data_IF_976200277358
#
_entry.id   IF_976200277358
#
_cell.length_a   1.000
_cell.length_b   1.000
_cell.length_c   1.000
_cell.angle_alpha   90.00
_cell.angle_beta   90.00
_cell.angle_gamma   90.00
#
_symmetry.space_group_name_H-M   'P 1'
#
loop_
_entity.id
_entity.type
_entity.pdbx_description
1 polymer ?
#
# COMPACT_ATOMS: atom_id res chain seq x y z
N UNK A 1 -1.20 -13.04 1.46
CA UNK A 1 -0.01 -12.87 0.66
C UNK A 1 -0.30 -11.68 0.22
N UNK A 2 1.14 -10.70 -0.18
CA UNK A 2 1.31 -9.88 -0.55
C UNK A 2 1.69 -9.48 -1.83
N UNK A 3 1.38 -8.25 -2.43
CA UNK A 3 1.95 -8.14 -3.86
C UNK A 3 2.69 -6.62 -3.80
N UNK A 4 4.02 -6.34 -4.28
CA UNK A 4 4.35 -5.40 -4.89
C UNK A 4 3.59 -4.32 -5.51
N UNK A 5 3.34 -3.31 -5.61
CA UNK A 5 2.56 -2.15 -6.01
C UNK A 5 3.55 -1.33 -7.04
N UNK A 6 4.58 -0.50 -6.06
CA UNK A 6 4.78 0.89 -6.50
C UNK A 6 6.55 0.70 -5.48
N UNK A 7 7.66 1.25 -5.70
CA UNK A 7 8.61 1.32 -4.75
C UNK A 7 8.73 2.81 -5.12
N UNK A 8 9.31 3.92 -4.53
CA UNK A 8 9.32 5.31 -5.16
C UNK A 8 11.34 5.57 -4.40
N UNK A 9 11.74 6.69 -5.09
CA UNK A 9 13.15 7.01 -4.87
C UNK A 9 13.29 7.17 -4.16
N UNK A 10 13.19 7.09 -2.47
CA UNK A 10 13.24 7.14 -1.55
C UNK A 10 13.17 6.07 -0.64
N UNK A 11 13.31 4.98 -1.32
CA UNK A 11 12.98 3.28 -0.51
C UNK A 11 11.54 3.02 -0.59
N UNK A 12 10.74 4.01 -0.30
CA UNK A 12 9.47 3.09 -0.21
C UNK A 12 8.74 2.45 -0.76
N UNK A 13 8.30 1.06 -0.20
CA UNK A 13 7.93 0.32 -0.80
C UNK A 13 6.16 0.33 -0.37
N UNK A 14 5.55 0.28 -1.14
CA UNK A 14 3.95 -0.18 -1.38
C UNK A 14 3.73 -1.36 -1.29
N UNK A 15 2.94 -2.56 -0.89
CA UNK A 15 2.59 -3.30 -1.40
C UNK A 15 0.80 -3.75 -0.86
N UNK A 16 0.22 -4.43 -1.59
CA UNK A 16 -1.04 -4.87 -1.24
C UNK A 16 -1.31 -6.40 -0.96
N UNK A 17 -2.66 -6.33 -0.25
CA UNK A 17 -3.12 -7.69 -0.27
C UNK A 17 -3.92 -7.88 -1.41
N UNK A 18 -4.37 -9.58 -1.29
CA UNK A 18 -5.47 -9.95 -1.86
C UNK A 18 -6.73 -9.15 -1.83
N UNK A 19 -7.71 -9.17 -2.21
CA UNK A 19 -9.29 -8.49 -1.71
C UNK A 19 -10.03 -9.21 -1.00
N UNK A 20 -9.69 -8.69 -0.03
CA UNK A 20 -10.54 -9.77 1.14
C UNK A 20 -11.83 -10.00 1.27
N UNK A 21 -12.61 -11.40 1.69
CA UNK A 21 -14.05 -11.44 1.52
C UNK A 21 -14.94 -10.06 2.02
N UNK A 22 -14.88 -9.23 3.01
CA UNK A 22 -15.28 -7.91 3.04
C UNK A 22 -15.09 -6.96 1.73
N UNK A 23 -14.26 -7.13 1.15
CA UNK A 23 -14.02 -6.54 -0.17
C UNK A 23 -12.99 -5.52 -0.17
N UNK A 24 -12.63 -5.21 1.52
CA UNK A 24 -11.15 -4.07 1.54
C UNK A 24 -9.90 -4.79 0.93
N UNK A 25 -9.37 -4.10 0.48
CA UNK A 25 -7.77 -4.22 0.33
C UNK A 25 -6.67 -3.70 1.17
N UNK A 26 -5.56 -4.59 1.99
CA UNK A 26 -5.07 -4.24 2.94
C UNK A 26 -3.67 -3.64 2.02
N UNK A 27 -3.16 -2.17 2.22
CA UNK A 27 -2.18 -1.55 1.39
C UNK A 27 -1.02 -1.22 2.73
N UNK A 28 0.11 -2.02 2.91
CA UNK A 28 1.11 -1.83 3.62
C UNK A 28 2.34 -1.31 2.91
N UNK A 29 3.43 0.21 3.08
CA UNK A 29 3.59 1.06 3.44
C UNK A 29 4.76 1.04 4.17
N UNK A 30 6.53 0.84 3.86
CA UNK A 30 7.17 0.62 4.68
C UNK A 30 8.50 1.66 4.13
N UNK A 31 9.11 2.21 5.38
CA UNK A 31 10.56 3.00 4.55
C UNK A 31 11.36 2.58 5.39
N UNK A 32 12.43 2.55 4.99
CA UNK A 32 13.95 2.48 5.72
C UNK A 32 14.19 3.30 6.47
N UNK A 33 14.64 2.77 7.60
CA UNK A 33 15.05 4.23 9.19
C UNK A 33 15.76 3.86 9.80
N UNK A 34 16.87 4.96 9.70
CA UNK A 34 18.23 4.40 10.54
C UNK A 34 17.81 3.92 12.00
N UNK A 35 16.77 4.91 12.66
CA UNK A 35 16.73 4.76 14.02
C UNK A 35 15.53 3.79 14.28
N UNK A 36 14.22 3.66 13.06
CA UNK A 36 13.41 3.07 14.01
C UNK A 36 13.39 1.74 12.85
N UNK A 37 14.44 1.20 12.45
CA UNK A 37 14.69 0.10 11.49
C UNK A 37 13.57 0.44 10.26
N UNK A 38 12.04 0.51 10.66
CA UNK A 38 11.34 1.16 9.25
C UNK A 38 10.40 1.61 9.93
N UNK A 39 10.20 2.69 9.21
CA UNK A 39 8.55 3.34 9.22
C UNK A 39 7.41 2.53 8.35
N UNK A 40 6.52 2.46 9.13
CA UNK A 40 5.07 1.43 8.55
C UNK A 40 3.66 2.05 8.81
N UNK A 41 3.38 1.90 7.90
CA UNK A 41 1.52 2.46 8.45
C UNK A 41 0.59 1.66 6.98
N UNK A 42 -0.38 0.85 7.77
CA UNK A 42 -1.67 0.60 7.00
C UNK A 42 -2.41 1.26 6.27
N UNK A 43 -2.75 1.09 5.19
CA UNK A 43 -4.32 1.94 4.89
C UNK A 43 -5.46 0.78 3.98
N UNK A 44 -6.18 0.87 4.34
CA UNK A 44 -7.67 0.10 3.96
C UNK A 44 -8.21 1.09 2.77
N UNK A 45 -8.43 0.14 1.84
CA UNK A 45 -9.57 0.60 0.76
C UNK A 45 -10.55 -0.01 0.98
N UNK A 46 -11.45 0.50 0.31
CA UNK A 46 -11.62 1.73 -0.81
C UNK A 46 -11.63 2.93 0.50
N UNK A 47 -11.72 2.38 2.05
CA UNK A 47 -12.24 3.37 2.94
C UNK A 47 -11.70 4.34 3.13
N UNK A 48 -9.75 4.36 3.15
CA UNK A 48 -8.77 5.16 2.69
C UNK A 48 -8.48 5.24 4.84
N UNK A 49 -8.81 4.24 5.41
CA UNK A 49 -8.87 4.15 7.44
C UNK A 49 -6.89 3.74 7.41
N UNK A 50 -6.49 4.73 8.24
CA UNK A 50 -5.30 4.46 8.36
C UNK A 50 -5.06 3.75 9.28
N UNK A 51 -4.33 2.70 9.69
CA UNK A 51 -4.12 2.02 11.04
C UNK A 51 -2.26 1.14 11.11
N UNK A 52 -1.68 1.12 12.18
CA UNK A 52 -0.51 0.44 12.96
C UNK A 52 0.62 1.65 12.15
N UNK A 53 0.05 2.91 11.74
CA UNK A 53 1.12 3.88 11.73
C UNK A 53 2.57 4.37 12.98
N UNK A 54 3.60 3.83 12.34
CA UNK A 54 4.83 4.41 12.72
C UNK A 54 5.96 5.06 12.23
N UNK A 55 6.23 6.10 12.62
CA UNK A 55 7.32 6.89 11.74
C UNK A 55 7.32 7.71 10.67
N UNK A 56 5.87 7.44 10.53
CA UNK A 56 5.48 8.89 9.33
C UNK A 56 4.87 9.86 9.98
N UNK A 57 4.88 11.06 9.71
CA UNK A 57 4.36 12.37 10.42
C UNK A 57 2.93 12.54 9.77
N UNK A 58 2.18 13.21 10.02
CA UNK A 58 0.66 13.81 9.16
C UNK A 58 1.19 13.91 8.24
N UNK A 59 2.26 14.91 7.64
CA UNK A 59 2.50 15.56 6.33
C UNK A 59 2.75 13.98 5.32
N UNK A 60 3.74 13.07 5.74
CA UNK A 60 3.72 12.30 4.97
C UNK A 60 2.82 11.31 5.21
N UNK A 61 1.42 11.28 5.45
CA UNK A 61 0.46 10.53 5.50
C UNK A 61 -0.24 10.94 4.54
N UNK A 62 -0.42 12.04 4.50
CA UNK A 62 -1.57 13.00 3.45
C UNK A 62 -0.43 12.69 1.90
N UNK A 63 0.97 12.50 1.89
CA UNK A 63 1.50 12.46 0.65
C UNK A 63 1.43 11.40 0.30
N UNK A 64 1.37 10.13 1.35
CA UNK A 64 1.30 8.95 0.84
C UNK A 64 -0.15 8.51 0.44
N UNK A 65 -0.84 9.37 1.08
CA UNK A 65 -2.62 8.86 0.67
C UNK A 65 -3.01 9.51 -0.53
N UNK A 66 -2.33 10.46 -1.03
CA UNK A 66 -2.47 11.00 -2.70
C UNK A 66 -1.87 10.40 -3.90
N UNK A 67 -0.43 9.42 -3.20
CA UNK A 67 0.02 8.58 -3.98
C UNK A 67 -0.72 7.57 -4.48
N UNK A 68 -2.28 6.82 -3.17
CA UNK A 68 -2.44 5.63 -3.05
C UNK A 68 -3.73 6.04 -3.75
N UNK A 69 -4.54 7.04 -3.72
CA UNK A 69 -5.51 7.25 -4.06
C UNK A 69 -4.89 7.69 -5.88
N UNK A 70 -3.99 8.13 -6.17
CA UNK A 70 -3.97 8.05 -7.88
C UNK A 70 -3.69 6.49 -8.50
N UNK A 71 -3.36 5.37 -7.44
CA UNK A 71 -3.57 4.33 -8.06
C UNK A 71 -4.56 3.16 -7.47
N UNK A 72 -5.35 3.61 -6.56
CA UNK A 72 -6.13 3.05 -5.78
C UNK A 72 -6.77 2.34 -7.20
N UNK A 73 -7.39 2.37 -8.34
CA UNK A 73 -8.25 1.54 -9.08
C UNK A 73 -7.30 0.51 -9.72
N UNK A 74 -6.41 0.65 -9.66
CA UNK A 74 -5.40 -0.71 -9.96
C UNK A 74 -4.66 -1.20 -8.95
N UNK A 75 -5.03 -1.27 -7.51
CA UNK A 75 -4.06 -1.03 -6.68
C UNK A 75 -5.66 -2.86 -6.20
N UNK A 76 -6.70 -2.09 -5.93
CA UNK A 76 -8.07 -2.87 -6.24
C UNK A 76 -8.21 -3.88 -7.80
N UNK A 77 -8.11 -3.75 -8.52
CA UNK A 77 -7.66 -4.45 -9.62
C UNK A 77 -7.28 -5.67 -9.15
N UNK A 78 -5.67 -5.36 -9.34
CA UNK A 78 -5.00 -6.01 -9.30
C UNK A 78 -5.16 -7.23 -8.26
N UNK A 79 -5.51 -6.42 -6.70
CA UNK A 79 -5.82 -7.60 -5.93
C UNK A 79 -6.83 -8.38 -5.96
N UNK A 80 -7.98 -8.38 -7.00
CA UNK A 80 -9.04 -9.16 -7.70
C UNK A 80 -8.25 -10.17 -8.69
N UNK A 81 -7.37 -10.26 -9.16
CA UNK A 81 -6.57 -10.82 -10.32
C UNK A 81 -5.42 -11.67 -9.69
N UNK A 82 -4.94 -11.18 -8.08
CA UNK A 82 -3.63 -11.92 -7.55
C UNK A 82 -2.30 -10.84 -8.07
N UNK A 83 -2.33 -9.93 -8.56
CA UNK A 83 -1.61 -8.65 -8.21
C UNK A 83 -1.21 -8.92 -9.45
N UNK A 84 -0.09 -7.89 -9.55
CA UNK A 84 0.83 -8.08 -10.89
C UNK A 84 0.86 -9.11 -12.04
N UNK A 85 1.50 -10.31 -11.46
CA UNK A 85 1.88 -11.67 -11.98
C UNK A 85 0.39 -11.74 -12.57
N UNK A 86 -0.51 -11.77 -11.90
CA UNK A 86 -2.27 -12.35 -12.25
C UNK A 86 -2.35 -11.55 -13.24
N UNK A 87 -2.50 -9.90 -13.64
CA UNK A 87 -2.60 -9.65 -14.55
C UNK A 87 -1.65 -9.68 -15.98
N UNK A 88 -0.45 -9.74 -16.02
CA UNK A 88 0.39 -10.05 -16.93
C UNK A 88 0.22 -11.10 -17.38
N UNK A 89 -0.13 -11.77 -16.54
CA UNK A 89 -0.70 -13.50 -17.00
C UNK A 89 -1.65 -13.48 -17.84
N UNK A 90 -2.53 -12.77 -18.36
CA UNK A 90 -3.52 -12.60 -19.24
C UNK A 90 -2.76 -12.48 -20.89
#
# INVERSE_FOLDING_TARGET
MTYPFLTLNDETEIVHSEMLPDGRVRVDIEQPDEKLCFKHATCWLPTYEWTDVKGFSEEDGRRLQRIIESGAHLIIEFSQTGGFDGASGL
#
